data_IF_936102961055
#
_entry.id   IF_936102961055
#
_cell.length_a   1.000
_cell.length_b   1.000
_cell.length_c   1.000
_cell.angle_alpha   90.00
_cell.angle_beta   90.00
_cell.angle_gamma   90.00
#
_symmetry.space_group_name_H-M   'P 1'
#
loop_
_entity.id
_entity.type
_entity.pdbx_description
1 polymer ?
#
# COMPACT_ATOMS: atom_id res chain seq x y z
N UNK A 1 -10.64 -3.87 -9.48
CA UNK A 1 -9.48 -3.50 -10.37
C UNK A 1 -9.67 -2.03 -10.28
N UNK A 2 -10.39 -1.45 -10.34
CA UNK A 2 -10.21 0.27 -10.45
C UNK A 2 -9.63 1.06 -9.28
N UNK A 3 -9.73 0.07 -8.17
CA UNK A 3 -9.61 0.88 -6.86
C UNK A 3 -7.42 0.83 -6.61
N UNK A 4 -7.75 -0.18 -7.04
CA UNK A 4 -5.79 -0.95 -7.23
C UNK A 4 -5.11 -0.06 -7.93
N UNK A 5 -6.03 0.61 -8.75
CA UNK A 5 -4.94 0.72 -10.10
C UNK A 5 -5.23 2.58 -9.64
N UNK A 6 -5.87 3.65 -8.53
CA UNK A 6 -5.49 4.15 -8.25
C UNK A 6 -4.35 4.45 -7.35
N UNK A 7 -4.01 3.13 -6.45
CA UNK A 7 -2.58 3.21 -5.97
C UNK A 7 -1.64 2.80 -6.83
N UNK A 8 -1.67 1.88 -7.51
CA UNK A 8 -0.63 1.10 -8.62
C UNK A 8 -1.12 1.69 -10.02
N UNK A 9 -0.28 2.28 -10.52
CA UNK A 9 -1.46 2.58 -12.07
C UNK A 9 -0.40 1.63 -12.72
N UNK A 10 0.22 0.45 -12.59
CA UNK A 10 0.29 -0.70 -13.66
C UNK A 10 -0.71 -1.94 -13.77
N UNK A 11 -0.99 -1.72 -14.34
CA UNK A 11 -2.42 -3.17 -14.32
C UNK A 11 -1.57 -4.53 -14.01
N UNK A 12 -0.15 -4.75 -14.94
CA UNK A 12 0.55 -5.83 -15.07
C UNK A 12 1.01 -6.21 -13.36
N UNK A 13 1.31 -5.45 -13.21
CA UNK A 13 2.40 -5.85 -11.82
C UNK A 13 0.98 -6.08 -10.61
N UNK A 14 -0.18 -5.31 -11.10
CA UNK A 14 -1.49 -5.37 -9.95
C UNK A 14 -1.68 -6.87 -10.05
N UNK A 15 -1.88 -7.28 -11.39
CA UNK A 15 -2.43 -8.97 -11.57
C UNK A 15 -1.16 -9.93 -11.10
N UNK A 16 0.08 -9.56 -10.95
CA UNK A 16 1.12 -10.21 -10.59
C UNK A 16 1.08 -10.43 -9.00
N UNK A 17 1.08 -9.54 -8.31
CA UNK A 17 0.67 -9.51 -6.80
C UNK A 17 -0.40 -9.86 -6.18
N UNK A 18 -1.97 -9.88 -7.01
CA UNK A 18 -2.68 -10.64 -6.75
C UNK A 18 -2.85 -12.16 -7.04
N UNK A 19 -2.11 -12.42 -7.59
CA UNK A 19 -2.06 -13.98 -7.40
C UNK A 19 -1.59 -14.40 -6.41
N UNK A 20 -0.83 -13.91 -5.65
CA UNK A 20 0.43 -14.36 -4.54
C UNK A 20 -0.56 -13.80 -3.29
N UNK A 21 -0.55 -12.77 -3.39
CA UNK A 21 -1.71 -11.98 -2.26
C UNK A 21 -2.87 -12.45 -1.82
N UNK A 22 -3.70 -12.01 -1.07
CA UNK A 22 -5.01 -11.62 -0.55
C UNK A 22 -5.43 -10.59 -0.55
N UNK A 23 -6.27 -9.62 -1.04
CA UNK A 23 -7.35 -8.97 -1.13
C UNK A 23 -8.70 -8.45 -0.34
N UNK A 24 -8.46 -7.73 0.04
CA UNK A 24 -9.54 -7.37 1.54
C UNK A 24 -10.53 -6.29 1.14
N UNK A 25 -11.74 -5.69 1.41
CA UNK A 25 -12.22 -5.05 0.74
C UNK A 25 -13.23 -4.41 1.89
N UNK A 26 -13.00 -3.14 1.94
CA UNK A 26 -14.01 -2.47 2.93
C UNK A 26 -15.32 -1.80 2.11
N UNK A 27 -16.80 -2.30 2.52
CA UNK A 27 -18.02 -1.82 1.85
C UNK A 27 -18.97 -0.65 2.67
N UNK A 28 -19.37 -0.13 2.21
CA UNK A 28 -20.57 0.65 2.74
C UNK A 28 -21.57 0.66 1.52
N UNK A 29 -23.11 0.36 2.16
CA UNK A 29 -24.20 0.61 1.47
C UNK A 29 -24.14 -0.46 0.20
N UNK A 30 -23.26 -1.86 0.40
CA UNK A 30 -23.24 -2.64 -0.95
C UNK A 30 -22.01 -1.74 -2.01
N UNK A 31 -21.45 -0.89 -1.81
CA UNK A 31 -20.48 -0.55 -2.28
C UNK A 31 -18.79 -0.98 -2.08
N UNK A 32 -18.22 -1.17 -2.51
CA UNK A 32 -16.74 -1.14 -2.45
C UNK A 32 -16.16 0.32 -2.70
N UNK A 33 -15.71 0.69 -1.39
CA UNK A 33 -15.39 2.28 -0.83
C UNK A 33 -13.62 1.89 -0.89
N UNK A 34 -13.06 0.84 -0.20
CA UNK A 34 -11.88 0.99 -0.16
C UNK A 34 -11.09 -0.32 -0.34
N UNK A 35 -9.87 -1.00 -0.64
CA UNK A 35 -9.10 -2.49 -0.80
C UNK A 35 -7.63 -2.20 -0.32
N UNK A 36 -7.10 -3.24 0.15
CA UNK A 36 -5.84 -3.56 0.40
C UNK A 36 -5.14 -5.04 -0.20
N UNK A 37 -4.22 -5.14 -0.42
CA UNK A 37 -3.43 -6.32 -1.16
C UNK A 37 -2.32 -6.53 0.19
N UNK A 38 -2.51 -7.81 0.84
CA UNK A 38 -1.66 -8.07 1.43
C UNK A 38 -0.53 -9.30 1.19
N UNK A 39 0.69 -9.44 1.05
CA UNK A 39 1.12 -10.38 0.17
C UNK A 39 2.37 -10.54 1.34
N UNK A 40 2.47 -11.82 1.58
CA UNK A 40 3.84 -12.71 2.35
C UNK A 40 4.86 -12.78 1.72
N UNK A 41 5.98 -12.09 1.54
CA UNK A 41 7.47 -12.10 1.15
C UNK A 41 8.58 -12.35 2.00
N UNK A 42 8.54 -12.73 2.97
CA UNK A 42 8.91 -13.67 3.71
C UNK A 42 9.34 -14.44 5.07
N UNK A 43 9.21 -15.58 5.32
CA UNK A 43 9.14 -16.06 6.39
C UNK A 43 8.97 -14.98 7.71
N UNK A 44 7.88 -14.97 8.15
CA UNK A 44 7.06 -14.21 9.47
C UNK A 44 6.76 -12.46 9.36
N UNK A 45 7.14 -12.01 7.56
CA UNK A 45 6.90 -10.81 7.20
C UNK A 45 5.54 -10.84 6.07
N UNK A 46 5.08 -10.16 6.41
CA UNK A 46 3.80 -9.68 4.99
C UNK A 46 4.15 -8.17 4.12
N UNK A 47 3.77 -7.90 3.42
CA UNK A 47 3.66 -6.32 2.83
C UNK A 47 2.58 -5.95 2.17
N UNK A 48 1.78 -4.77 2.97
CA UNK A 48 0.95 -4.11 2.09
C UNK A 48 1.20 -3.61 1.07
N UNK A 49 0.99 -4.11 -0.17
CA UNK A 49 1.24 -3.64 -1.63
C UNK A 49 0.50 -3.00 -2.27
N UNK A 50 -0.32 -2.89 -1.81
CA UNK A 50 -1.39 -1.59 -2.39
C UNK A 50 -2.51 -1.42 -0.88
N UNK A 51 -3.12 0.11 -0.95
CA UNK A 51 -4.06 0.03 0.01
C UNK A 51 -4.54 1.48 -1.00
N UNK A 52 -6.14 1.45 -1.31
CA UNK A 52 -6.16 2.44 -2.27
C UNK A 52 -7.96 2.79 -1.67
N UNK A 53 -8.51 4.11 -1.60
CA UNK A 53 -9.64 4.51 -1.05
C UNK A 53 -10.22 4.85 -1.97
N UNK A 54 -11.61 4.80 -2.34
CA UNK A 54 -12.13 5.60 -3.47
C UNK A 54 -12.27 7.28 -3.32
N UNK A 55 -12.08 7.96 -4.27
CA UNK A 55 -12.11 9.27 -4.48
C UNK A 55 -12.85 10.12 -3.55
N UNK A 56 -14.27 9.72 -3.61
CA UNK A 56 -15.83 9.75 -2.79
C UNK A 56 -15.62 9.91 -1.47
N UNK A 57 -14.67 8.89 -1.00
CA UNK A 57 -14.77 8.47 0.55
C UNK A 57 -12.84 8.86 1.27
N UNK A 58 -12.50 9.90 0.57
CA UNK A 58 -11.04 10.25 1.26
C UNK A 58 -11.53 11.00 1.84
N UNK A 59 -9.88 11.06 2.59
CA UNK A 59 -10.26 12.45 4.27
C UNK A 59 -10.88 12.00 5.21
N UNK A 60 -11.84 10.82 5.22
CA UNK A 60 -12.68 10.27 5.89
C UNK A 60 -12.02 9.27 7.18
N UNK A 61 -10.27 8.70 6.80
CA UNK A 61 -9.91 7.79 8.05
C UNK A 61 -9.87 6.57 7.37
N UNK A 62 -10.23 5.93 6.22
CA UNK A 62 -10.74 4.79 5.66
C UNK A 62 -9.49 4.34 5.18
N UNK A 63 -8.53 4.88 4.81
CA UNK A 63 -7.39 4.38 4.67
C UNK A 63 -6.61 4.19 6.17
N UNK A 64 -6.94 4.92 6.63
CA UNK A 64 -5.93 4.72 8.71
C UNK A 64 -6.72 2.96 8.92
N UNK A 65 -8.01 3.09 8.84
CA UNK A 65 -8.69 2.14 9.13
C UNK A 65 -8.33 0.25 8.26
N UNK A 66 -7.95 0.90 6.80
CA UNK A 66 -7.46 -0.46 6.15
C UNK A 66 -6.27 -0.64 6.58
N UNK A 67 -5.70 0.14 6.64
CA UNK A 67 -3.60 -0.03 7.51
C UNK A 67 -4.12 -0.25 8.59
N UNK A 68 -4.36 -0.30 9.73
CA UNK A 68 -4.66 -1.09 10.69
C UNK A 68 -5.20 -2.60 10.58
N UNK A 69 -6.49 -2.56 9.90
CA UNK A 69 -7.16 -3.75 9.58
C UNK A 69 -5.65 -4.94 9.32
N UNK A 70 -5.29 -4.10 8.12
CA UNK A 70 -3.96 -5.02 7.75
C UNK A 70 -3.03 -5.64 8.58
N UNK A 71 -2.59 -4.82 9.31
CA UNK A 71 -1.80 -5.10 10.47
C UNK A 71 -2.56 -5.98 11.15
N UNK A 72 -3.20 -5.64 11.77
CA UNK A 72 -4.01 -6.78 13.02
C UNK A 72 -4.18 -8.56 11.90
N UNK A 73 -4.45 -8.38 10.67
CA UNK A 73 -4.88 -9.64 9.74
C UNK A 73 -3.47 -10.19 9.55
N UNK A 74 -2.28 -9.22 9.44
CA UNK A 74 -0.90 -10.21 9.57
C UNK A 74 -0.36 -10.59 10.89
N UNK A 75 -0.98 -10.01 11.83
CA UNK A 75 -0.57 -10.24 13.10
C UNK A 75 -1.07 -11.90 13.47
N UNK A 76 -2.63 -11.77 12.46
CA UNK A 76 -3.63 -12.92 12.92
C UNK A 76 -2.99 -13.75 12.31
N UNK A 77 -1.76 -14.08 11.57
CA UNK A 77 -1.95 -14.82 10.62
C UNK A 77 -0.37 -15.17 10.86
N UNK A 78 0.08 -14.57 11.91
CA UNK A 78 1.32 -15.16 12.45
C UNK A 78 2.42 -14.03 12.67
N UNK A 79 2.44 -13.15 11.27
CA UNK A 79 3.24 -12.53 11.18
C UNK A 79 4.11 -12.09 12.29
N UNK A 80 5.42 -11.81 12.48
CA UNK A 80 6.12 -10.15 12.95
C UNK A 80 6.52 -9.45 12.59
N UNK A 81 6.17 -9.17 11.53
CA UNK A 81 6.94 -8.07 10.91
C UNK A 81 6.32 -7.33 9.55
N UNK A 82 5.63 -6.43 9.17
CA UNK A 82 4.46 -6.02 8.21
C UNK A 82 4.87 -4.41 7.76
N UNK A 83 5.32 -4.67 6.30
CA UNK A 83 6.43 -3.84 5.12
C UNK A 83 5.21 -3.17 4.50
N UNK A 84 5.53 -1.84 4.17
CA UNK A 84 4.59 -1.10 2.71
C UNK A 84 5.46 0.11 2.44
N UNK A 85 5.61 0.62 1.18
CA UNK A 85 6.40 1.34 0.51
C UNK A 85 5.35 2.43 -0.40
N UNK A 86 5.92 3.53 -0.53
CA UNK A 86 5.67 4.40 -1.17
C UNK A 86 6.19 5.55 -1.57
N UNK A 87 5.60 5.93 -2.59
CA UNK A 87 6.65 6.55 -4.00
C UNK A 87 7.54 8.12 -2.76
N UNK A 88 8.51 8.65 -3.62
CA UNK A 88 8.70 9.85 -3.24
C UNK A 88 8.37 10.86 -2.76
N UNK A 89 7.34 11.11 -3.69
CA UNK A 89 6.16 12.32 -3.65
C UNK A 89 4.46 12.09 -2.51
N UNK A 90 4.72 10.85 -2.18
CA UNK A 90 3.76 10.15 -1.51
C UNK A 90 3.38 10.88 -0.17
N UNK A 91 3.59 12.48 0.39
CA UNK A 91 3.92 12.73 1.72
C UNK A 91 2.63 12.65 2.65
N UNK A 92 1.43 12.69 1.85
CA UNK A 92 0.27 12.31 2.91
C UNK A 92 0.51 10.51 3.42
N UNK A 93 0.66 10.00 2.40
CA UNK A 93 1.26 8.34 2.87
C UNK A 93 2.11 8.37 4.00
N UNK A 94 3.01 8.86 3.58
CA UNK A 94 4.08 8.63 4.94
C UNK A 94 4.07 8.88 6.33
N UNK A 95 3.07 10.13 6.62
CA UNK A 95 2.61 10.75 7.58
C UNK A 95 1.60 9.93 7.94
N UNK A 96 0.35 9.11 6.81
CA UNK A 96 -0.47 8.08 7.40
C UNK A 96 0.11 7.17 8.08
N UNK A 97 1.04 6.54 7.21
CA UNK A 97 1.93 4.96 7.42
C UNK A 97 2.65 5.33 8.98
N UNK A 98 3.30 6.42 9.24
CA UNK A 98 4.05 6.31 10.57
C UNK A 98 3.01 6.96 11.91
N UNK A 99 1.89 7.31 11.31
CA UNK A 99 1.18 7.35 12.38
C UNK A 99 -0.11 5.71 12.80
N UNK A 100 0.53 5.10 12.04
CA UNK A 100 -0.08 3.68 12.20
C UNK A 100 0.93 3.18 12.87
N UNK A 101 2.37 3.48 12.93
CA UNK A 101 3.47 2.90 13.67
C UNK A 101 4.91 2.23 12.93
N UNK A 102 4.57 2.34 11.43
CA UNK A 102 5.31 2.20 10.28
C UNK A 102 6.75 3.65 10.74
N UNK A 103 8.05 2.46 10.93
CA UNK A 103 8.86 3.59 10.83
C UNK A 103 9.79 3.12 9.25
N UNK A 104 10.77 3.96 8.58
CA UNK A 104 11.03 4.39 7.59
C UNK A 104 12.43 3.51 7.61
N UNK A 105 12.70 2.79 6.91
CA UNK A 105 13.50 2.07 7.25
C UNK A 105 14.70 2.09 5.54
N UNK A 106 14.26 2.52 4.91
CA UNK A 106 15.28 2.72 3.86
C UNK A 106 14.50 3.39 2.42
N UNK A 107 15.56 3.24 1.53
CA UNK A 107 14.90 3.70 0.06
C UNK A 107 15.59 3.02 -0.70
N UNK A 108 14.65 2.44 -1.55
CA UNK A 108 15.05 1.70 -3.09
C UNK A 108 15.38 2.93 -4.45
N UNK A 109 16.20 3.27 -4.00
CA UNK A 109 16.04 4.25 -5.43
C UNK A 109 15.97 3.43 -7.07
N UNK A 110 15.30 4.71 -7.75
CA UNK A 110 14.72 4.25 -8.88
C UNK A 110 14.33 3.10 -9.41
N UNK A 111 13.38 2.77 -7.89
CA UNK A 111 12.41 1.09 -8.42
C UNK A 111 11.09 1.89 -9.28
N UNK A 112 10.54 3.01 -9.71
CA UNK A 112 9.60 3.43 -10.05
C UNK A 112 10.36 3.69 -11.93
N UNK A 113 11.32 3.94 -12.17
CA UNK A 113 11.93 3.99 -13.28
C UNK A 113 12.19 2.62 -14.03
N UNK A 114 12.68 1.38 -12.85
CA UNK A 114 12.82 0.14 -13.32
C UNK A 114 11.62 -0.67 -13.32
N UNK A 115 10.22 -0.39 -12.35
CA UNK A 115 9.20 -1.18 -12.95
C UNK A 115 8.35 -0.31 -13.98
N UNK A 116 8.19 0.49 -14.17
CA UNK A 116 7.13 1.05 -14.59
C UNK A 116 7.72 1.80 -15.98
N UNK A 117 6.81 1.39 -17.07
CA UNK A 117 6.88 1.97 -18.11
C UNK A 117 6.90 3.56 -18.66
N UNK A 118 6.09 3.96 -17.84
CA UNK A 118 5.86 5.22 -18.25
C UNK A 118 5.92 6.24 -17.31
N UNK A 119 6.56 7.61 -17.08
CA UNK A 119 6.79 8.31 -15.96
C UNK A 119 5.34 8.50 -15.37
N UNK A 120 5.74 8.81 -13.55
CA UNK A 120 4.59 8.66 -12.50
C UNK A 120 4.67 10.10 -11.65
N UNK A 121 3.73 11.08 -11.83
CA UNK A 121 3.81 12.05 -11.14
C UNK A 121 2.51 12.31 -10.17
N UNK A 122 3.00 12.87 -9.13
CA UNK A 122 2.49 13.21 -7.81
C UNK A 122 2.62 14.39 -7.29
N UNK A 123 1.43 14.81 -7.21
CA UNK A 123 2.29 16.37 -5.93
C UNK A 123 2.83 17.05 -6.69
N UNK A 124 2.80 17.22 -8.10
CA UNK A 124 3.92 18.15 -9.05
C UNK A 124 5.48 17.38 -8.89
N UNK A 125 5.46 15.99 -8.61
CA UNK A 125 6.96 15.63 -8.51
C UNK A 125 6.90 14.29 -8.78
N UNK A 126 8.23 14.07 -9.84
CA UNK A 126 8.04 12.49 -10.35
C UNK A 126 8.17 11.60 -9.54
N UNK A 127 7.71 10.68 -9.70
CA UNK A 127 7.91 9.39 -8.32
C UNK A 127 8.93 8.78 -9.24
N UNK A 128 9.80 8.85 -8.27
CA UNK A 128 10.97 7.47 -8.98
C UNK A 128 11.99 6.34 -7.87
N UNK A 129 11.87 7.07 -6.51
CA UNK A 129 12.37 6.25 -5.74
C UNK A 129 10.63 5.88 -4.82
N UNK A 130 11.11 4.50 -4.08
CA UNK A 130 10.08 3.94 -3.21
C UNK A 130 10.94 3.96 -1.71
N UNK A 131 10.19 4.49 -1.00
CA UNK A 131 10.16 4.90 0.74
C UNK A 131 9.77 3.43 0.84
N UNK A 132 10.71 3.12 1.97
CA UNK A 132 10.08 1.66 2.64
C UNK A 132 10.08 2.09 4.23
N UNK A 133 8.66 1.10 4.50
CA UNK A 133 8.23 1.37 6.09
C UNK A 133 8.31 -0.01 6.41
N UNK A 134 8.72 -0.31 7.92
CA UNK A 134 8.34 -1.74 8.51
C UNK A 134 7.80 -1.22 10.04
N UNK A 135 7.24 -2.49 10.39
CA UNK A 135 6.93 -2.24 11.76
C UNK A 135 7.18 -3.62 12.86
N UNK A 136 7.50 -4.32 13.11
CA UNK A 136 6.92 -5.20 14.28
C UNK A 136 5.79 -5.04 15.03
N UNK A 137 4.76 -6.59 14.86
CA UNK A 137 3.62 -6.59 15.48
C UNK A 137 3.64 -7.67 16.33
#
# INVERSE_FOLDING_TARGET
MELLLLADPSQQLVEQYLKRGECYVAETDGAVIGVYVLLPTRPDTAEIVNVAVHELYQGQGIGKRLVNHAIQTAKAQGCRTVEIGTGNSGVGQLALYQKCGFRITGVDRDFFLRHYDEPIYENGIQVVDMVRLSQDI
#
